data_IF_442177317738
#
_entry.id   IF_442177317738
#
_cell.length_a   1.000
_cell.length_b   1.000
_cell.length_c   1.000
_cell.angle_alpha   90.00
_cell.angle_beta   90.00
_cell.angle_gamma   90.00
#
_symmetry.space_group_name_H-M   'P 1'
#
loop_
_entity.id
_entity.type
_entity.pdbx_description
1 polymer ?
#
# COMPACT_ATOMS: atom_id res chain seq x y z
N UNK A 1 37.90 -9.48 -28.49
CA UNK A 1 36.56 -10.14 -28.03
C UNK A 1 35.73 -9.61 -29.76
N UNK A 2 35.02 -10.08 -30.54
CA UNK A 2 34.14 -9.41 -31.26
C UNK A 2 32.53 -9.52 -30.87
N UNK A 3 32.03 -8.73 -30.62
CA UNK A 3 30.60 -8.40 -30.24
C UNK A 3 29.76 -9.38 -31.43
N UNK A 4 28.81 -9.77 -31.19
CA UNK A 4 27.77 -11.00 -32.06
C UNK A 4 27.30 -9.84 -33.05
N UNK A 5 27.10 -9.37 -34.54
CA UNK A 5 25.74 -8.93 -35.14
C UNK A 5 24.47 -8.92 -33.97
N UNK A 6 23.94 -7.31 -34.29
CA UNK A 6 22.94 -7.13 -32.82
C UNK A 6 22.53 -6.24 -32.83
N UNK A 7 20.96 -5.75 -31.87
CA UNK A 7 21.26 -4.66 -31.50
C UNK A 7 21.51 -4.37 -30.01
N UNK A 8 22.14 -3.37 -29.78
CA UNK A 8 23.18 -2.92 -28.81
C UNK A 8 22.34 -1.39 -28.40
N UNK A 9 22.49 -1.13 -26.74
CA UNK A 9 22.57 -0.03 -26.22
C UNK A 9 23.18 1.21 -26.62
N UNK A 10 22.99 2.13 -27.44
CA UNK A 10 23.62 3.22 -27.60
C UNK A 10 24.47 4.30 -26.59
N UNK A 11 26.23 4.16 -26.15
CA UNK A 11 26.20 5.02 -25.30
C UNK A 11 26.24 5.79 -24.95
N UNK A 12 26.03 6.60 -26.18
CA UNK A 12 25.69 8.00 -26.27
C UNK A 12 24.15 8.65 -26.08
N UNK A 13 23.00 7.82 -26.06
CA UNK A 13 21.81 7.69 -26.15
C UNK A 13 21.48 6.59 -25.52
N UNK A 14 20.94 6.49 -24.24
CA UNK A 14 20.46 5.20 -23.67
C UNK A 14 19.12 4.91 -23.81
N UNK A 15 18.13 5.88 -24.75
CA UNK A 15 16.53 5.63 -24.99
C UNK A 15 16.79 5.20 -26.50
N UNK A 16 18.18 4.82 -27.21
CA UNK A 16 18.24 4.14 -28.59
C UNK A 16 18.51 2.62 -27.92
N UNK A 17 18.76 2.15 -29.36
CA UNK A 17 19.55 1.09 -29.76
C UNK A 17 20.00 1.62 -30.75
N UNK A 18 21.31 0.51 -31.42
CA UNK A 18 21.74 0.84 -32.61
C UNK A 18 22.27 -0.39 -32.99
N UNK A 19 22.30 -0.65 -33.96
CA UNK A 19 22.93 -2.07 -34.69
C UNK A 19 24.02 -2.07 -34.95
N UNK A 20 25.01 -3.02 -34.27
CA UNK A 20 26.31 -3.77 -34.48
C UNK A 20 26.05 -4.48 -35.75
N UNK A 21 26.89 -4.78 -37.33
CA UNK A 21 26.87 -5.65 -37.47
C UNK A 21 28.28 -6.83 -37.57
N UNK A 22 29.21 -6.01 -36.14
CA UNK A 22 30.54 -7.52 -36.00
C UNK A 22 31.66 -6.95 -36.26
N UNK A 23 31.53 -6.01 -36.89
CA UNK A 23 32.74 -5.33 -37.13
C UNK A 23 32.61 -3.80 -36.59
N UNK A 24 31.78 -3.05 -36.76
CA UNK A 24 31.16 -1.67 -36.98
C UNK A 24 30.12 -1.45 -36.05
N UNK A 25 29.60 -0.14 -35.78
CA UNK A 25 28.08 0.46 -35.38
C UNK A 25 27.58 0.85 -37.10
N UNK A 26 26.83 0.41 -37.24
CA UNK A 26 25.82 1.01 -38.60
C UNK A 26 24.74 2.28 -38.50
N UNK A 27 24.05 3.10 -39.12
CA UNK A 27 23.56 3.87 -39.02
C UNK A 27 22.34 3.36 -38.40
N UNK A 28 21.69 2.54 -38.66
CA UNK A 28 20.40 1.62 -38.10
C UNK A 28 20.38 1.77 -36.22
N UNK A 29 19.47 2.63 -36.18
CA UNK A 29 18.63 3.32 -34.63
C UNK A 29 17.63 3.06 -34.39
N UNK A 30 16.82 2.62 -33.38
CA UNK A 30 15.80 2.50 -32.84
C UNK A 30 15.50 2.72 -31.27
N UNK A 31 14.28 3.73 -31.14
CA UNK A 31 14.45 3.79 -29.88
C UNK A 31 14.02 2.56 -28.94
N UNK A 32 14.56 2.65 -28.30
CA UNK A 32 14.09 1.31 -26.69
C UNK A 32 12.37 1.59 -26.58
N UNK A 33 11.67 0.62 -26.73
CA UNK A 33 10.52 0.52 -27.30
C UNK A 33 10.03 0.61 -25.06
N UNK A 34 9.54 1.24 -25.11
CA UNK A 34 9.41 1.10 -23.70
C UNK A 34 8.61 -0.16 -23.09
N UNK A 35 8.87 -0.75 -22.38
CA UNK A 35 7.34 -2.16 -22.37
C UNK A 35 6.39 -1.54 -22.04
N UNK A 36 5.15 -1.64 -22.13
CA UNK A 36 4.01 -1.37 -22.00
C UNK A 36 4.07 -1.51 -20.43
N UNK A 37 3.60 -0.60 -19.96
CA UNK A 37 3.22 -0.26 -18.57
C UNK A 37 2.12 -1.16 -17.90
N UNK A 38 2.49 -1.87 -16.86
CA UNK A 38 1.24 -2.85 -16.28
C UNK A 38 0.21 -1.71 -16.37
N UNK A 39 -1.33 -2.33 -16.29
CA UNK A 39 -2.35 -1.52 -16.10
C UNK A 39 -2.46 -1.02 -14.70
N UNK A 40 -2.51 0.26 -14.30
CA UNK A 40 -2.60 0.17 -13.02
C UNK A 40 -3.98 0.23 -12.18
N UNK A 41 -4.15 -1.33 -11.56
CA UNK A 41 -5.70 -1.32 -11.06
C UNK A 41 -5.88 -0.08 -10.34
N UNK A 42 -6.97 0.35 -10.33
CA UNK A 42 -7.60 1.48 -10.01
C UNK A 42 -8.77 0.74 -8.58
N UNK A 43 -8.94 0.89 -7.46
CA UNK A 43 -9.62 0.18 -6.86
C UNK A 43 -11.15 0.98 -7.00
N UNK A 44 -12.37 0.20 -7.04
CA UNK A 44 -13.61 0.80 -7.45
C UNK A 44 -13.95 1.28 -6.24
N UNK A 45 -14.79 2.67 -6.53
CA UNK A 45 -15.50 3.52 -5.85
C UNK A 45 -16.31 2.34 -4.68
N UNK A 46 -16.75 1.29 -5.82
CA UNK A 46 -17.69 0.90 -4.23
C UNK A 46 -17.33 -0.27 -3.70
N UNK A 47 -15.69 -0.69 -3.96
CA UNK A 47 -14.65 -1.20 -3.11
C UNK A 47 -14.50 -0.07 -1.98
N UNK A 48 -13.93 1.47 -1.89
CA UNK A 48 -13.77 2.12 -0.77
C UNK A 48 -14.81 2.47 -0.22
N UNK A 49 -16.18 2.49 -0.66
CA UNK A 49 -17.31 2.56 0.45
C UNK A 49 -17.15 1.51 1.39
N UNK A 50 -17.32 0.19 0.71
CA UNK A 50 -17.55 -0.94 1.90
C UNK A 50 -16.41 -1.29 2.86
N UNK A 51 -15.12 -0.61 2.93
CA UNK A 51 -13.84 -0.07 3.21
C UNK A 51 -14.55 0.72 4.08
N UNK A 52 -15.08 1.88 4.01
CA UNK A 52 -15.44 3.25 5.07
C UNK A 52 -16.31 2.41 6.07
N UNK A 53 -17.75 2.24 5.34
CA UNK A 53 -18.62 1.87 6.08
C UNK A 53 -18.45 0.91 7.18
N UNK A 54 -17.32 -0.36 6.76
CA UNK A 54 -17.00 -1.17 7.53
C UNK A 54 -16.25 -0.36 8.59
N UNK A 55 -15.38 0.06 8.42
CA UNK A 55 -14.48 0.78 9.54
C UNK A 55 -15.29 1.90 10.60
N UNK A 56 -16.36 2.29 9.78
CA UNK A 56 -17.33 3.24 11.00
C UNK A 56 -17.91 2.39 11.45
N UNK A 57 -18.31 1.29 11.04
CA UNK A 57 -18.85 0.30 12.05
C UNK A 57 -18.27 -0.43 13.10
N UNK A 58 -16.90 -0.68 12.79
CA UNK A 58 -15.97 -1.09 13.91
C UNK A 58 -15.76 -0.30 14.75
N UNK A 59 -15.57 0.87 14.47
CA UNK A 59 -15.38 2.06 15.61
C UNK A 59 -16.39 2.37 16.71
N UNK A 60 -17.57 2.17 16.00
CA UNK A 60 -19.14 2.27 16.72
C UNK A 60 -19.19 1.54 18.03
N UNK A 61 -18.55 0.54 17.15
CA UNK A 61 -18.88 -1.55 17.85
C UNK A 61 -18.03 -0.76 19.56
N UNK A 62 -16.56 -0.66 18.52
CA UNK A 62 -15.73 -0.63 19.81
C UNK A 62 -15.48 0.60 20.86
N UNK A 63 -16.40 1.77 20.30
CA UNK A 63 -16.65 2.76 21.51
C UNK A 63 -17.79 2.45 22.25
N UNK A 64 -19.02 1.15 21.93
CA UNK A 64 -19.88 0.88 22.59
C UNK A 64 -19.59 -0.04 23.58
N UNK A 65 -18.53 -0.95 23.47
CA UNK A 65 -18.03 -1.97 24.29
C UNK A 65 -17.00 -1.61 25.33
N UNK A 66 -16.29 -0.09 25.03
CA UNK A 66 -15.09 -0.06 26.13
C UNK A 66 -16.67 0.78 27.03
N UNK A 67 -17.18 1.44 26.27
CA UNK A 67 -18.49 2.42 27.10
C UNK A 67 -19.17 1.93 28.42
N UNK A 68 -19.98 0.50 27.65
CA UNK A 68 -20.36 -0.48 28.65
C UNK A 68 -19.26 -0.83 29.44
N UNK A 69 -18.20 -1.63 29.38
CA UNK A 69 -17.34 -1.42 29.77
C UNK A 69 -16.82 -1.17 30.90
N UNK A 70 -16.73 0.34 30.78
CA UNK A 70 -16.23 1.56 31.85
C UNK A 70 -17.24 1.79 32.60
N UNK A 71 -18.87 1.70 32.15
CA UNK A 71 -19.59 1.81 33.05
C UNK A 71 -19.82 0.89 33.95
N UNK A 72 -19.61 -0.43 33.88
CA UNK A 72 -19.47 -1.82 34.49
C UNK A 72 -18.51 -1.89 35.54
N UNK A 73 -17.44 -1.34 35.50
CA UNK A 73 -16.21 -1.44 36.17
C UNK A 73 -16.71 -0.09 36.82
N UNK A 74 -17.38 1.23 36.53
CA UNK A 74 -17.89 2.22 37.34
C UNK A 74 -18.70 1.22 38.71
N UNK A 75 -19.53 1.24 38.02
CA UNK A 75 -21.20 0.16 38.86
C UNK A 75 -20.04 -0.46 40.19
N UNK A 76 -19.47 -1.43 39.73
CA UNK A 76 -18.87 -2.48 40.76
C UNK A 76 -18.20 -1.23 41.92
N UNK A 77 -17.11 -0.37 41.46
CA UNK A 77 -16.71 0.17 42.06
C UNK A 77 -17.58 1.12 43.06
N UNK A 78 -18.60 1.43 42.95
CA UNK A 78 -19.87 2.25 43.65
C UNK A 78 -20.31 1.05 44.44
N UNK A 79 -20.75 -0.27 44.13
CA UNK A 79 -21.21 -1.24 45.17
C UNK A 79 -19.97 -1.46 46.19
N UNK A 80 -19.00 -1.62 46.01
CA UNK A 80 -17.80 -1.83 46.73
C UNK A 80 -17.87 -1.03 47.73
N UNK A 81 -17.47 0.36 47.20
CA UNK A 81 -17.83 1.38 48.24
C UNK A 81 -18.63 1.78 49.23
N UNK A 82 -20.18 0.97 48.82
CA UNK A 82 -21.12 0.82 49.64
C UNK A 82 -21.19 -0.11 50.80
N UNK A 83 -20.76 -0.99 50.30
CA UNK A 83 -20.68 -1.96 51.07
C UNK A 83 -19.77 -2.75 52.33
N UNK A 84 -18.54 -1.58 52.36
CA UNK A 84 -17.02 -0.99 53.24
C UNK A 84 -16.63 -0.12 53.61
N UNK A 85 -17.38 1.00 53.99
CA UNK A 85 -16.49 2.25 53.96
C UNK A 85 -15.15 2.35 54.89
N UNK A 86 -14.83 1.29 54.92
CA UNK A 86 -13.13 1.31 55.99
C UNK A 86 -11.71 1.04 54.90
N UNK A 87 -12.12 1.02 53.60
CA UNK A 87 -10.89 1.41 52.92
C UNK A 87 -10.88 2.21 51.86
N UNK A 88 -11.54 3.34 52.04
CA UNK A 88 -11.71 4.11 51.05
C UNK A 88 -10.95 5.38 51.89
N UNK A 89 -9.77 5.63 51.99
CA UNK A 89 -8.66 6.59 52.58
C UNK A 89 -7.72 6.62 51.48
#
# INVERSE_FOLDING_TARGET
MTHQPGWYRDPYAPQRVRWFDGQQWTQHSQPVQAAPSPPSRKLSTGSIVLIVVGVILLLCAIAVIVAGFAFVAYMIQGVVCGESPHYCT
#
